data_IF_911803254391
#
_entry.id   IF_911803254391
#
_cell.length_a   1.000
_cell.length_b   1.000
_cell.length_c   1.000
_cell.angle_alpha   90.00
_cell.angle_beta   90.00
_cell.angle_gamma   90.00
#
_symmetry.space_group_name_H-M   'P 1'
#
loop_
_entity.id
_entity.type
_entity.pdbx_description
1 polymer ?
#
# COMPACT_ATOMS: atom_id res chain seq x y z
N UNK A 1 14.44 1.50 -6.00
CA UNK A 1 12.62 2.49 -5.97
C UNK A 1 12.31 1.26 -5.21
N UNK A 2 11.60 1.99 -3.89
CA UNK A 2 11.00 1.30 -2.58
C UNK A 2 9.56 0.88 -3.01
N UNK A 3 8.99 -1.05 -3.20
CA UNK A 3 8.04 -1.19 -3.58
C UNK A 3 7.00 -1.69 -2.11
N UNK A 4 6.18 -0.81 -2.49
CA UNK A 4 5.24 -0.53 -1.00
C UNK A 4 3.65 -0.91 -1.44
N UNK A 5 3.18 -1.95 -0.63
CA UNK A 5 1.89 -2.81 -0.84
C UNK A 5 0.84 -2.47 0.26
N UNK A 6 -0.11 -1.94 -0.12
CA UNK A 6 -1.18 -1.66 0.96
C UNK A 6 -2.42 -3.24 1.13
N UNK A 7 -2.56 -3.11 1.75
CA UNK A 7 -3.42 -4.83 2.39
C UNK A 7 -4.61 -3.87 2.84
N UNK A 8 -5.86 -4.23 3.32
CA UNK A 8 -6.91 -3.87 3.77
C UNK A 8 -7.91 -5.19 3.91
N UNK A 9 -8.29 -5.47 5.48
CA UNK A 9 -9.75 -6.56 5.42
C UNK A 9 -10.90 -6.42 4.85
N UNK A 10 -11.11 -4.61 4.96
CA UNK A 10 -11.91 -4.07 5.53
C UNK A 10 -13.07 -3.61 3.97
N UNK A 11 -12.30 -4.30 2.66
CA UNK A 11 -12.65 -3.86 1.42
C UNK A 11 -11.88 -3.13 0.45
N UNK A 12 -12.07 -2.95 -1.05
CA UNK A 12 -11.78 -2.36 -1.63
C UNK A 12 -11.62 -0.90 -1.81
N UNK A 13 -12.74 -0.18 -1.38
CA UNK A 13 -12.37 1.35 -0.85
C UNK A 13 -11.43 1.53 0.19
N UNK A 14 -11.18 0.86 1.26
CA UNK A 14 -10.29 1.45 2.57
C UNK A 14 -8.83 0.82 1.70
N UNK A 15 -9.22 -0.08 1.14
CA UNK A 15 -7.51 -0.38 0.61
C UNK A 15 -6.92 0.96 -0.50
N UNK A 16 -7.92 1.04 -1.05
CA UNK A 16 -7.39 1.98 -2.21
C UNK A 16 -7.27 3.33 -1.93
N UNK A 17 -7.68 3.89 -0.44
CA UNK A 17 -7.98 5.31 0.38
C UNK A 17 -6.47 5.07 0.89
N UNK A 18 -5.74 3.79 1.37
CA UNK A 18 -4.75 3.43 2.34
C UNK A 18 -3.49 3.66 0.85
N UNK A 19 -3.32 3.02 -0.45
CA UNK A 19 -2.69 3.17 -1.60
C UNK A 19 -2.07 4.59 -1.79
N UNK A 20 -3.58 5.58 -1.76
CA UNK A 20 -3.38 7.09 -2.17
C UNK A 20 -2.87 8.14 -1.35
N UNK A 21 -2.93 7.28 0.09
CA UNK A 21 -2.44 8.05 1.33
C UNK A 21 -1.35 8.09 1.15
N UNK A 22 -0.74 6.78 1.06
CA UNK A 22 0.83 6.87 0.97
C UNK A 22 1.55 7.24 -0.22
N UNK A 23 0.81 7.30 -1.57
CA UNK A 23 1.14 7.85 -2.51
C UNK A 23 1.78 9.68 -2.08
N UNK A 24 1.08 10.07 -1.62
CA UNK A 24 0.88 11.34 -1.23
C UNK A 24 1.86 12.00 -0.61
N UNK A 25 2.11 10.76 0.50
CA UNK A 25 2.67 11.02 1.63
C UNK A 25 4.12 10.80 1.04
N UNK A 26 4.62 9.91 0.26
CA UNK A 26 5.67 9.76 -0.62
C UNK A 26 6.00 11.12 -1.69
N UNK A 27 5.33 10.96 -2.23
CA UNK A 27 5.32 12.33 -2.79
C UNK A 27 5.89 13.81 -2.50
N UNK A 28 4.98 13.91 -1.33
CA UNK A 28 5.31 15.13 -0.58
C UNK A 28 6.88 15.03 0.25
N UNK A 29 7.45 13.89 0.50
CA UNK A 29 8.77 13.40 1.02
C UNK A 29 9.80 13.22 0.10
N UNK A 30 9.33 13.67 -1.36
CA UNK A 30 10.48 13.01 -2.33
C UNK A 30 11.17 11.57 -2.38
N UNK A 31 10.07 10.68 -1.87
CA UNK A 31 10.19 9.46 -2.04
C UNK A 31 9.74 8.24 -3.47
N UNK A 32 11.04 7.90 -3.86
CA UNK A 32 10.17 7.01 -5.00
C UNK A 32 10.08 6.06 -4.71
N UNK A 33 8.46 5.93 -4.65
CA UNK A 33 8.17 4.22 -4.51
C UNK A 33 6.93 4.01 -5.56
N UNK A 34 7.20 2.87 -5.77
CA UNK A 34 5.61 2.11 -6.48
C UNK A 34 4.95 1.43 -5.04
N UNK A 35 3.94 2.81 -5.35
CA UNK A 35 2.67 1.92 -4.15
C UNK A 35 1.20 1.43 -5.12
N UNK A 36 0.83 0.25 -4.25
CA UNK A 36 -0.22 -0.41 -5.19
C UNK A 36 -1.13 -1.37 -4.12
N UNK A 37 -2.30 -1.22 -4.42
CA UNK A 37 -3.34 -1.90 -3.25
C UNK A 37 -3.21 -3.82 -3.90
N UNK A 38 -3.10 -4.57 -2.78
CA UNK A 38 -2.95 -6.17 -2.72
C UNK A 38 -3.96 -6.53 -2.12
N UNK A 39 -4.63 -7.88 -2.04
CA UNK A 39 -5.94 -8.23 -1.38
C UNK A 39 -5.51 -8.98 -0.10
N UNK A 40 -5.57 -9.66 0.92
CA UNK A 40 -5.20 -10.38 1.54
C UNK A 40 -4.38 -11.66 1.23
N UNK A 41 -5.29 -11.87 -0.05
CA UNK A 41 -4.62 -13.41 -0.14
C UNK A 41 -3.65 -13.60 -1.08
N UNK A 42 -3.15 -12.59 -1.88
CA UNK A 42 -2.34 -12.41 -3.02
C UNK A 42 -1.39 -11.68 -2.57
N UNK A 43 -1.29 -11.08 -1.01
CA UNK A 43 -0.27 -10.37 -0.52
C UNK A 43 1.26 -10.99 -0.32
N UNK A 44 0.72 -12.83 -0.08
CA UNK A 44 1.90 -13.32 0.87
C UNK A 44 2.67 -14.08 -0.65
N UNK A 45 2.05 -13.90 -1.75
CA UNK A 45 2.74 -13.93 -2.89
C UNK A 45 3.59 -12.98 -3.76
N UNK A 46 3.07 -11.78 -3.34
CA UNK A 46 3.64 -10.22 -3.95
C UNK A 46 5.26 -10.22 -2.88
N UNK A 47 6.24 -9.43 -4.22
CA UNK A 47 7.12 -9.21 -3.18
C UNK A 47 6.87 -7.94 -3.03
N UNK A 48 7.36 -7.05 -1.67
CA UNK A 48 7.46 -6.34 -1.16
C UNK A 48 8.66 -5.61 -0.27
N UNK A 49 8.85 -4.39 -0.22
CA UNK A 49 9.75 -3.74 0.45
C UNK A 49 8.91 -3.68 1.79
N UNK A 50 7.76 -2.70 1.99
CA UNK A 50 7.12 -2.99 3.08
C UNK A 50 5.64 -3.29 2.65
N UNK A 51 4.88 -3.31 3.42
CA UNK A 51 3.23 -3.68 3.37
C UNK A 51 2.32 -2.65 4.92
N UNK A 52 1.91 -2.11 4.34
CA UNK A 52 0.91 -0.98 4.97
C UNK A 52 -0.44 -1.18 5.18
N UNK A 53 -1.01 -1.14 6.14
CA UNK A 53 -2.16 -1.57 6.49
C UNK A 53 -2.74 -0.17 7.47
N UNK A 54 -4.16 -0.30 7.39
CA UNK A 54 -4.67 0.71 8.18
C UNK A 54 -5.20 -0.16 9.61
N UNK A 55 -4.76 0.70 10.57
CA UNK A 55 -5.56 0.20 12.36
C UNK A 55 -7.04 0.70 11.84
N UNK A 56 -7.92 -0.41 12.02
CA UNK A 56 -9.33 -0.06 12.34
C UNK A 56 -9.17 0.98 13.46
#
# INVERSE_FOLDING_TARGET
MLVIRTVCGNGIGSSLMAANNVKKICEELGIKADVASVDFANAVGEKADLYVTIKE
#
